data_IF_113246407669
#
_entry.id   IF_113246407669
#
_cell.length_a   1.000
_cell.length_b   1.000
_cell.length_c   1.000
_cell.angle_alpha   90.00
_cell.angle_beta   90.00
_cell.angle_gamma   90.00
#
_symmetry.space_group_name_H-M   'P 1'
#
loop_
_entity.id
_entity.type
_entity.pdbx_description
1 polymer ?
#
# COMPACT_ATOMS: atom_id res chain seq x y z
N UNK A 1 88.55 -16.73 25.45
CA UNK A 1 87.10 -16.97 25.91
C UNK A 1 86.34 -15.66 25.41
N UNK A 2 86.54 -14.82 25.68
CA UNK A 2 85.70 -13.52 25.23
C UNK A 2 84.73 -13.25 23.80
N UNK A 3 85.97 -13.91 22.84
CA UNK A 3 85.49 -13.98 21.28
C UNK A 3 83.97 -14.61 21.01
N UNK A 4 84.13 -15.91 21.85
CA UNK A 4 82.64 -16.43 21.78
C UNK A 4 81.76 -16.11 22.49
N UNK A 5 81.76 -15.55 23.89
CA UNK A 5 80.71 -14.75 24.42
C UNK A 5 80.19 -13.72 23.13
N UNK A 6 80.77 -12.85 22.68
CA UNK A 6 80.36 -11.52 21.52
C UNK A 6 79.53 -11.67 20.67
N UNK A 7 80.14 -13.21 19.81
CA UNK A 7 79.15 -13.45 18.75
C UNK A 7 78.07 -14.51 19.27
N UNK A 8 77.94 -14.94 20.25
CA UNK A 8 76.57 -15.37 20.78
C UNK A 8 75.89 -14.15 21.40
N UNK A 9 76.45 -13.33 21.93
CA UNK A 9 75.45 -12.27 22.06
C UNK A 9 74.98 -11.12 21.15
N UNK A 10 75.81 -11.32 19.94
CA UNK A 10 75.42 -10.63 18.89
C UNK A 10 74.23 -11.64 17.90
N UNK A 11 74.32 -12.67 17.77
CA UNK A 11 73.69 -13.98 17.61
C UNK A 11 71.85 -13.65 18.46
N UNK A 12 72.42 -13.67 19.53
CA UNK A 12 71.07 -13.36 20.27
C UNK A 12 70.12 -12.09 20.35
N UNK A 13 71.41 -10.93 19.91
CA UNK A 13 70.60 -9.51 19.77
C UNK A 13 69.85 -9.92 18.68
N UNK A 14 70.91 -10.05 17.45
CA UNK A 14 70.08 -10.36 16.20
C UNK A 14 69.13 -11.13 15.60
N UNK A 15 68.76 -12.32 17.01
CA UNK A 15 67.61 -13.10 16.72
C UNK A 15 66.54 -12.54 18.12
N UNK A 16 66.65 -11.67 18.91
CA UNK A 16 65.78 -10.47 19.62
C UNK A 16 65.49 -9.77 19.23
N UNK A 17 66.48 -9.04 17.97
CA UNK A 17 65.99 -7.90 17.08
C UNK A 17 64.86 -8.28 15.86
N UNK A 18 65.06 -9.09 15.52
CA UNK A 18 63.72 -10.33 14.37
C UNK A 18 63.12 -10.84 14.90
N UNK A 19 62.91 -10.85 16.57
CA UNK A 19 61.87 -11.62 17.49
C UNK A 19 60.36 -10.36 17.74
N UNK A 20 61.53 -9.47 18.16
CA UNK A 20 60.43 -8.40 18.60
C UNK A 20 59.86 -7.30 17.59
N UNK A 21 60.50 -7.81 15.69
CA UNK A 21 60.11 -7.05 14.68
C UNK A 21 58.86 -7.49 14.34
N UNK A 22 58.83 -8.89 14.81
CA UNK A 22 58.30 -10.01 14.55
C UNK A 22 56.44 -9.67 15.23
N UNK A 23 56.91 -9.12 17.02
CA UNK A 23 56.42 -8.75 17.90
C UNK A 23 55.22 -7.53 17.26
N UNK A 24 54.92 -6.99 16.58
CA UNK A 24 53.60 -6.10 16.60
C UNK A 24 52.62 -6.65 16.30
N UNK A 25 51.71 -6.03 17.12
CA UNK A 25 50.49 -6.60 17.52
C UNK A 25 49.40 -6.57 15.88
N UNK A 26 49.09 -7.43 15.12
CA UNK A 26 47.94 -7.21 14.05
C UNK A 26 48.02 -8.78 13.50
N UNK A 27 47.06 -9.52 14.37
CA UNK A 27 46.06 -10.36 14.10
C UNK A 27 46.42 -11.84 12.60
N UNK A 28 47.31 -11.71 12.29
CA UNK A 28 48.10 -13.40 12.17
C UNK A 28 48.92 -13.55 13.21
N UNK A 29 48.06 -15.06 13.88
CA UNK A 29 49.07 -15.85 14.79
C UNK A 29 50.43 -15.94 14.64
N UNK A 30 51.65 -15.99 15.20
CA UNK A 30 52.77 -16.54 14.48
C UNK A 30 53.12 -18.19 14.07
N UNK A 31 51.90 -18.39 14.55
CA UNK A 31 52.02 -20.23 14.07
C UNK A 31 51.12 -20.60 12.79
N UNK A 32 50.50 -19.16 12.05
CA UNK A 32 50.28 -19.23 11.36
C UNK A 32 51.15 -19.50 10.14
N UNK A 33 52.10 -18.02 10.09
CA UNK A 33 53.27 -17.75 9.59
C UNK A 33 53.90 -19.18 9.76
N UNK A 34 53.97 -19.81 10.88
CA UNK A 34 55.39 -20.82 10.73
C UNK A 34 54.62 -22.11 10.09
N UNK A 35 53.36 -22.47 10.05
CA UNK A 35 52.68 -23.32 9.44
C UNK A 35 53.07 -22.89 7.55
N UNK A 36 52.55 -22.22 7.25
CA UNK A 36 52.87 -21.91 6.14
C UNK A 36 54.31 -22.06 5.40
N UNK A 37 55.39 -21.52 6.35
CA UNK A 37 56.89 -21.66 6.00
C UNK A 37 57.03 -23.16 6.10
N UNK A 38 56.56 -23.87 7.03
CA UNK A 38 56.52 -25.35 6.71
C UNK A 38 55.59 -26.10 5.88
N UNK A 39 54.59 -25.63 5.43
CA UNK A 39 54.11 -26.23 4.05
C UNK A 39 54.89 -25.74 2.57
N UNK A 40 55.32 -24.76 2.42
CA UNK A 40 56.08 -24.11 1.28
C UNK A 40 57.09 -25.26 0.80
N UNK A 41 58.04 -25.82 2.02
CA UNK A 41 58.91 -27.09 2.02
C UNK A 41 58.05 -27.96 0.88
N UNK A 42 57.00 -28.20 1.22
CA UNK A 42 56.16 -29.44 0.73
C UNK A 42 55.61 -29.44 -0.75
N UNK A 43 55.87 -28.10 -1.25
CA UNK A 43 54.15 -27.82 -2.34
C UNK A 43 54.99 -27.17 -3.62
N UNK A 44 56.18 -27.40 -3.74
CA UNK A 44 57.05 -27.37 -5.08
C UNK A 44 56.73 -28.39 -6.47
N UNK A 45 55.12 -28.40 -6.26
CA UNK A 45 54.64 -29.01 -7.70
C UNK A 45 53.13 -29.05 -7.69
N UNK A 46 52.89 -28.03 -8.90
CA UNK A 46 51.76 -28.37 -9.89
C UNK A 46 50.56 -27.25 -9.46
N UNK A 47 50.44 -26.14 -10.64
CA UNK A 47 49.57 -25.30 -10.96
C UNK A 47 48.81 -26.19 -11.56
N UNK A 48 47.42 -25.59 -11.97
CA UNK A 48 46.66 -25.40 -12.83
C UNK A 48 45.00 -24.80 -12.56
N UNK A 49 44.02 -23.97 -12.82
CA UNK A 49 43.44 -23.19 -13.12
C UNK A 49 41.92 -24.17 -14.35
N UNK A 50 40.76 -24.07 -13.78
CA UNK A 50 40.46 -23.43 -14.73
C UNK A 50 39.18 -22.71 -14.91
N UNK A 51 38.17 -21.93 -14.81
CA UNK A 51 36.81 -20.96 -15.42
C UNK A 51 36.33 -22.58 -16.23
N UNK A 52 34.78 -22.05 -16.60
CA UNK A 52 33.74 -22.42 -17.50
C UNK A 52 32.41 -22.29 -16.75
N UNK A 53 31.39 -21.60 -17.17
CA UNK A 53 30.78 -20.74 -18.51
C UNK A 53 29.21 -20.93 -18.33
N UNK A 54 28.71 -20.11 -19.44
CA UNK A 54 27.28 -20.64 -19.67
C UNK A 54 26.31 -20.01 -19.25
N UNK A 55 25.33 -18.79 -19.21
CA UNK A 55 24.66 -18.77 -20.68
C UNK A 55 23.06 -19.31 -20.39
N UNK A 56 21.92 -18.70 -20.50
CA UNK A 56 21.30 -19.08 -21.45
C UNK A 56 19.64 -18.22 -21.74
N UNK A 57 19.00 -17.89 -23.02
CA UNK A 57 18.17 -17.60 -23.04
C UNK A 57 16.63 -18.24 -22.69
N UNK A 58 15.46 -17.39 -22.85
CA UNK A 58 14.13 -17.23 -23.84
C UNK A 58 13.27 -16.25 -22.85
N UNK A 59 11.92 -15.92 -23.40
CA UNK A 59 11.24 -16.22 -24.65
C UNK A 59 10.23 -15.14 -24.59
N UNK A 60 10.10 -14.71 -25.90
CA UNK A 60 8.58 -13.62 -25.83
C UNK A 60 7.52 -14.48 -26.27
N UNK A 61 6.15 -14.21 -25.70
CA UNK A 61 4.80 -14.72 -26.24
C UNK A 61 3.61 -13.49 -26.03
N UNK A 62 3.00 -13.67 -27.16
CA UNK A 62 2.12 -13.00 -27.31
C UNK A 62 0.77 -13.18 -26.82
N UNK A 63 -0.54 -12.45 -27.01
CA UNK A 63 -1.80 -12.78 -27.40
C UNK A 63 -2.69 -11.88 -27.07
N UNK A 64 -3.30 -11.51 -28.31
CA UNK A 64 -4.61 -11.10 -29.22
C UNK A 64 -6.08 -10.64 -28.08
N UNK A 65 -6.82 -9.48 -28.06
CA UNK A 65 -7.43 -9.04 -29.11
C UNK A 65 -9.14 -8.99 -28.72
N UNK A 66 -9.70 -7.98 -28.75
CA UNK A 66 -11.29 -8.34 -29.16
C UNK A 66 -12.29 -7.26 -28.32
N UNK A 67 -12.56 -6.24 -28.97
CA UNK A 67 -13.77 -5.81 -29.54
C UNK A 67 -15.47 -5.76 -28.81
N UNK A 68 -16.15 -4.64 -29.06
CA UNK A 68 -17.76 -4.49 -28.67
C UNK A 68 -18.20 -3.09 -28.58
N UNK A 69 -18.52 -1.78 -29.39
CA UNK A 69 -19.47 -1.48 -29.83
C UNK A 69 -20.89 -1.54 -29.02
N UNK A 70 -21.57 -0.19 -28.99
CA UNK A 70 -22.57 -0.04 -28.69
C UNK A 70 -23.52 1.67 -28.57
N UNK A 71 -24.31 2.20 -29.55
CA UNK A 71 -24.88 3.15 -29.03
C UNK A 71 -26.14 3.68 -29.00
N UNK A 72 -26.84 3.89 -28.41
CA UNK A 72 -27.74 4.73 -29.14
C UNK A 72 -27.97 6.19 -28.91
N UNK A 73 -28.74 7.12 -29.61
CA UNK A 73 -29.84 8.31 -30.16
C UNK A 73 -31.37 7.92 -29.44
N UNK A 74 -31.89 9.18 -28.90
CA UNK A 74 -33.17 9.58 -29.32
C UNK A 74 -33.04 11.05 -29.08
N UNK A 75 -34.42 11.69 -29.80
CA UNK A 75 -34.91 12.92 -30.12
C UNK A 75 -36.23 12.91 -29.34
N UNK A 76 -36.56 14.61 -28.98
CA UNK A 76 -37.58 14.74 -28.92
C UNK A 76 -37.71 16.53 -28.25
N UNK A 77 -37.94 17.90 -28.65
CA UNK A 77 -38.70 18.32 -28.74
C UNK A 77 -39.61 19.05 -28.15
N UNK A 78 -39.45 20.45 -28.00
CA UNK A 78 -40.22 21.95 -27.62
C UNK A 78 -41.41 21.74 -26.64
N UNK A 79 -41.79 22.84 -26.03
CA UNK A 79 -42.87 23.59 -25.69
C UNK A 79 -42.29 24.55 -24.95
N UNK A 80 -42.73 25.52 -25.46
CA UNK A 80 -43.00 27.30 -24.66
C UNK A 80 -43.66 27.76 -23.74
N UNK A 81 -43.42 28.05 -22.86
CA UNK A 81 -44.69 28.45 -21.48
C UNK A 81 -45.11 30.11 -21.98
N UNK A 82 -45.96 29.75 -22.12
CA UNK A 82 -47.55 31.03 -22.31
C UNK A 82 -47.58 31.27 -21.22
N UNK A 83 -47.59 32.94 -20.99
CA UNK A 83 -48.32 33.89 -20.54
C UNK A 83 -48.78 33.41 -19.40
N UNK A 84 -48.30 34.65 -18.45
CA UNK A 84 -48.99 34.72 -16.81
C UNK A 84 -50.03 35.26 -16.64
N UNK A 85 -51.74 35.23 -17.05
CA UNK A 85 -52.25 36.19 -16.91
C UNK A 85 -52.71 36.29 -15.62
N UNK A 86 -52.09 37.66 -14.76
CA UNK A 86 -52.76 38.50 -13.76
C UNK A 86 -54.21 38.08 -13.14
N UNK A 87 -54.42 36.74 -12.27
CA UNK A 87 -55.66 37.24 -11.54
C UNK A 87 -55.56 38.02 -10.37
N UNK A 88 -56.28 39.16 -10.66
CA UNK A 88 -56.89 40.34 -9.47
C UNK A 88 -57.53 39.31 -8.27
N UNK A 89 -56.69 39.55 -7.38
CA UNK A 89 -56.62 39.07 -5.95
C UNK A 89 -58.00 40.44 -5.43
N UNK A 90 -59.40 40.20 -5.20
CA UNK A 90 -60.09 40.98 -4.80
C UNK A 90 -60.18 40.38 -3.25
N UNK A 91 -58.83 40.63 -2.90
CA UNK A 91 -58.80 40.84 -1.35
C UNK A 91 -59.06 41.98 -0.78
N UNK A 92 -60.08 42.92 -0.41
CA UNK A 92 -60.36 44.12 0.28
C UNK A 92 -61.84 44.19 0.83
N UNK A 93 -62.33 43.09 1.91
CA UNK A 93 -63.35 43.43 2.65
C UNK A 93 -62.89 43.55 3.83
N UNK A 94 -63.29 44.83 4.12
CA UNK A 94 -63.31 45.28 5.82
C UNK A 94 -63.74 44.45 7.06
N UNK A 95 -62.24 43.78 7.66
CA UNK A 95 -62.74 42.72 8.84
C UNK A 95 -63.47 42.95 9.92
N UNK A 96 -63.86 44.52 9.41
CA UNK A 96 -65.16 44.71 10.88
C UNK A 96 -66.39 44.51 10.52
N UNK A 97 -66.80 44.00 9.46
CA UNK A 97 -67.97 43.80 8.89
C UNK A 97 -68.73 42.01 8.86
N UNK A 98 -67.34 41.77 9.18
CA UNK A 98 -68.48 40.03 9.40
C UNK A 98 -68.92 40.11 10.72
N UNK A 99 -70.25 40.22 11.26
CA UNK A 99 -70.69 39.66 11.92
C UNK A 99 -70.79 38.00 11.85
N UNK A 100 -70.86 37.19 13.04
CA UNK A 100 -71.08 35.91 13.01
C UNK A 100 -71.47 35.26 12.11
N UNK A 101 -71.22 34.95 10.72
CA UNK A 101 -72.04 34.38 9.73
C UNK A 101 -71.15 33.28 10.14
N UNK A 102 -72.72 31.88 11.02
CA UNK A 102 -71.98 30.76 11.40
C UNK A 102 -71.65 30.03 9.83
N UNK A 103 -70.61 29.44 9.72
CA UNK A 103 -69.89 28.76 8.46
C UNK A 103 -71.09 27.96 7.97
N UNK A 104 -71.08 27.55 6.85
CA UNK A 104 -71.68 26.32 6.26
C UNK A 104 -71.78 24.80 7.05
N UNK A 105 -70.57 24.99 7.45
CA UNK A 105 -70.11 23.61 7.79
C UNK A 105 -70.31 23.49 9.50
N UNK A 106 -71.14 24.92 10.27
CA UNK A 106 -71.17 24.74 11.53
C UNK A 106 -72.50 23.57 11.76
N UNK A 107 -71.87 22.72 13.05
CA UNK A 107 -73.16 22.41 13.49
C UNK A 107 -74.73 23.43 13.94
N UNK A 108 -74.61 24.41 14.28
CA UNK A 108 -75.64 25.20 14.21
C UNK A 108 -75.93 25.87 12.98
N UNK A 109 -75.92 25.85 11.81
CA UNK A 109 -76.39 26.20 11.08
C UNK A 109 -77.66 25.79 10.21
N UNK A 110 -78.13 26.35 9.60
CA UNK A 110 -80.07 25.88 9.80
C UNK A 110 -79.87 25.55 8.06
N UNK A 111 -79.12 24.49 7.95
CA UNK A 111 -79.23 24.04 6.32
C UNK A 111 -80.41 23.63 5.71
N UNK A 112 -81.86 23.07 6.86
CA UNK A 112 -83.29 23.02 6.21
C UNK A 112 -83.32 24.40 5.89
N UNK A 113 -83.00 25.44 6.61
CA UNK A 113 -84.23 26.74 6.64
C UNK A 113 -83.40 27.75 5.16
N UNK A 114 -81.59 27.75 5.33
CA UNK A 114 -81.45 27.98 4.23
C UNK A 114 -81.86 27.15 2.34
N UNK A 115 -81.89 25.82 2.62
CA UNK A 115 -81.99 25.26 1.11
C UNK A 115 -83.73 25.43 0.83
N UNK A 116 -84.30 26.11 1.88
CA UNK A 116 -85.77 26.26 1.47
C UNK A 116 -85.61 27.39 0.84
N UNK A 117 -84.72 27.96 1.28
CA UNK A 117 -84.89 29.51 0.80
C UNK A 117 -84.29 29.65 -0.41
N UNK A 118 -83.00 29.13 -1.09
CA UNK A 118 -82.07 29.28 -2.06
C UNK A 118 -82.15 27.86 -2.96
N UNK A 119 -82.49 26.77 -2.43
CA UNK A 119 -82.41 25.53 -3.80
C UNK A 119 -83.83 25.39 -4.34
N UNK A 120 -85.08 25.65 -3.75
CA UNK A 120 -86.28 25.61 -3.94
C UNK A 120 -86.35 26.57 -5.02
N UNK A 121 -86.52 26.51 -6.63
CA UNK A 121 -87.10 27.20 -7.34
C UNK A 121 -88.56 27.05 -7.83
N UNK A 122 -89.17 28.17 -8.43
CA UNK A 122 -90.28 27.75 -8.74
C UNK A 122 -90.39 27.36 -10.40
N UNK A 123 -89.61 26.97 -10.57
CA UNK A 123 -89.27 26.06 -12.07
C UNK A 123 -89.89 24.68 -11.38
N UNK A 124 -89.44 24.10 -9.99
CA UNK A 124 -89.56 22.69 -9.37
C UNK A 124 -90.71 22.23 -9.27
N UNK A 125 -91.37 23.62 -8.95
CA UNK A 125 -93.59 23.09 -8.66
C UNK A 125 -93.62 22.77 -10.29
N UNK A 126 -93.28 23.90 -11.59
CA UNK A 126 -93.91 23.08 -12.69
C UNK A 126 -93.62 21.70 -13.21
N UNK A 127 -91.94 21.43 -13.07
CA UNK A 127 -91.86 20.32 -12.94
C UNK A 127 -91.83 19.19 -11.96
N UNK A 128 -92.76 19.32 -11.13
CA UNK A 128 -93.25 18.14 -10.53
C UNK A 128 -94.71 18.10 -10.24
N UNK A 129 -95.16 19.13 -10.65
CA UNK A 129 -96.87 18.93 -10.84
C UNK A 129 -97.59 18.14 -12.00
N UNK A 130 -96.59 17.85 -12.66
CA UNK A 130 -97.04 17.20 -14.29
C UNK A 130 -96.66 15.60 -13.76
N UNK A 131 -95.51 15.10 -13.16
CA UNK A 131 -95.66 14.32 -13.17
C UNK A 131 -95.95 13.00 -11.75
N UNK A 132 -95.99 11.76 -12.19
CA UNK A 132 -97.14 10.67 -11.11
C UNK A 132 -95.58 10.79 -9.71
N UNK A 133 -95.61 10.93 -8.50
CA UNK A 133 -95.24 10.98 -7.27
C UNK A 133 -93.67 9.66 -7.51
N UNK A 134 -94.60 8.28 -8.04
CA UNK A 134 -94.24 6.99 -7.92
C UNK A 134 -92.47 7.50 -9.01
N UNK A 135 -93.00 7.90 -9.68
CA UNK A 135 -92.00 7.51 -11.17
C UNK A 135 -90.99 8.82 -10.71
N UNK A 136 -91.47 9.86 -9.94
CA UNK A 136 -90.19 10.94 -9.22
C UNK A 136 -89.35 10.34 -7.95
N UNK A 137 -90.28 9.87 -7.31
CA UNK A 137 -89.49 9.00 -6.10
C UNK A 137 -88.40 7.57 -6.64
N UNK A 138 -88.79 7.13 -7.74
CA UNK A 138 -87.71 5.68 -8.25
C UNK A 138 -86.84 7.00 -8.87
N UNK A 139 -86.67 7.92 -9.59
CA UNK A 139 -85.96 8.84 -10.17
C UNK A 139 -84.93 9.02 -9.17
N UNK A 140 -85.15 9.44 -8.19
CA UNK A 140 -84.71 9.96 -7.00
C UNK A 140 -83.71 9.16 -6.39
N UNK A 141 -84.37 7.78 -6.27
CA UNK A 141 -83.67 6.59 -5.65
C UNK A 141 -82.57 6.27 -6.70
N UNK A 142 -83.07 6.10 -7.85
CA UNK A 142 -81.64 5.94 -8.58
C UNK A 142 -80.44 6.60 -9.14
N UNK A 143 -80.71 8.02 -8.96
CA UNK A 143 -79.81 9.40 -8.77
C UNK A 143 -78.90 8.92 -7.40
N UNK A 144 -79.33 8.83 -6.15
CA UNK A 144 -79.01 8.26 -5.50
C UNK A 144 -77.88 6.61 -5.12
N UNK A 145 -78.63 5.92 -5.67
CA UNK A 145 -77.43 4.93 -5.88
C UNK A 145 -76.93 5.31 -6.82
N UNK A 146 -76.78 6.22 -8.03
CA UNK A 146 -75.61 6.25 -9.00
C UNK A 146 -74.26 6.97 -8.46
N UNK A 147 -74.91 7.98 -7.26
CA UNK A 147 -74.02 8.72 -6.49
C UNK A 147 -73.06 7.88 -5.90
N UNK A 148 -73.85 7.20 -4.97
CA UNK A 148 -73.28 6.04 -3.78
C UNK A 148 -72.37 5.22 -4.70
N UNK A 149 -72.27 4.66 -5.84
CA UNK A 149 -71.70 3.38 -6.56
C UNK A 149 -70.60 4.67 -6.85
N UNK A 150 -70.59 5.79 -7.23
CA UNK A 150 -69.55 6.71 -7.80
C UNK A 150 -68.27 6.90 -6.69
N UNK A 151 -69.31 7.26 -5.87
CA UNK A 151 -68.57 7.92 -3.87
C UNK A 151 -67.95 6.54 -3.69
N UNK A 152 -68.19 5.36 -3.40
CA UNK A 152 -67.51 4.36 -3.61
C UNK A 152 -66.58 4.00 -4.26
N UNK A 153 -66.89 3.68 -5.75
CA UNK A 153 -65.42 3.64 -6.54
C UNK A 153 -64.50 4.94 -6.67
N UNK A 154 -64.78 6.28 -6.38
CA UNK A 154 -63.72 7.74 -5.60
C UNK A 154 -63.18 6.91 -4.91
N UNK A 155 -63.58 6.30 -3.48
CA UNK A 155 -62.94 6.12 -2.25
C UNK A 155 -62.01 5.01 -2.77
N UNK A 156 -62.22 3.88 -3.15
CA UNK A 156 -61.29 3.12 -3.72
C UNK A 156 -60.32 3.64 -4.10
N UNK A 157 -60.42 4.29 -5.61
CA UNK A 157 -59.30 5.18 -6.13
C UNK A 157 -58.39 6.10 -5.54
N UNK A 158 -59.05 6.21 -4.18
CA UNK A 158 -58.03 7.44 -3.84
C UNK A 158 -57.41 6.48 -2.29
N UNK A 159 -57.74 5.66 -1.72
CA UNK A 159 -57.00 4.42 -1.10
C UNK A 159 -56.14 3.85 -2.10
N UNK A 160 -56.26 3.21 -3.53
CA UNK A 160 -55.01 3.07 -4.30
C UNK A 160 -53.95 3.88 -4.57
N UNK A 161 -54.21 5.36 -4.45
CA UNK A 161 -53.06 6.50 -4.65
C UNK A 161 -52.63 6.56 -3.30
N UNK A 162 -53.34 6.55 -2.47
CA UNK A 162 -52.75 7.09 -0.74
C UNK A 162 -51.31 5.39 -0.71
N UNK A 163 -51.87 4.17 -1.12
CA UNK A 163 -51.19 3.05 -0.88
C UNK A 163 -49.62 3.39 -1.63
N UNK A 164 -49.67 3.91 -3.12
CA UNK A 164 -48.96 4.04 -4.08
C UNK A 164 -48.05 5.54 -3.83
N UNK A 165 -48.77 6.82 -2.85
CA UNK A 165 -47.95 7.74 -2.52
C UNK A 165 -46.55 6.97 -1.13
N UNK A 166 -47.38 6.20 -0.36
CA UNK A 166 -46.72 5.83 0.81
C UNK A 166 -45.53 4.56 0.44
N UNK A 167 -45.78 4.10 -0.65
CA UNK A 167 -44.88 3.12 -0.93
C UNK A 167 -43.87 4.05 -1.36
N UNK A 168 -44.10 5.03 -2.31
CA UNK A 168 -43.04 6.28 -3.44
C UNK A 168 -42.58 6.76 -2.43
N UNK A 169 -42.83 7.63 -0.54
CA UNK A 169 -42.17 8.10 0.22
C UNK A 169 -40.84 6.72 0.49
N UNK A 170 -41.93 5.67 1.24
CA UNK A 170 -40.62 4.55 2.17
C UNK A 170 -39.88 4.79 1.02
N UNK A 171 -39.39 4.12 -0.25
CA UNK A 171 -38.43 3.92 -1.35
C UNK A 171 -37.57 5.01 -1.75
N UNK A 172 -38.00 6.44 -1.49
CA UNK A 172 -37.52 7.96 -1.77
C UNK A 172 -36.66 7.60 -0.25
N UNK A 173 -37.28 7.49 0.91
CA UNK A 173 -36.28 7.27 2.31
C UNK A 173 -35.41 6.31 2.41
N UNK A 174 -35.50 5.00 1.38
CA UNK A 174 -34.44 4.21 1.91
C UNK A 174 -33.63 4.83 0.36
N UNK A 175 -33.97 5.41 -0.62
CA UNK A 175 -32.66 5.51 -1.35
C UNK A 175 -31.96 7.20 -0.88
N UNK A 176 -32.42 7.54 -0.39
CA UNK A 176 -31.73 9.01 0.59
C UNK A 176 -31.02 8.23 1.50
N UNK A 177 -31.42 7.06 1.99
CA UNK A 177 -30.26 6.49 3.42
C UNK A 177 -28.95 6.03 2.61
N UNK A 178 -29.43 5.47 1.24
CA UNK A 178 -28.07 4.88 -0.07
C UNK A 178 -27.04 6.02 0.06
N UNK A 179 -27.90 6.85 -0.36
CA UNK A 179 -26.87 7.82 -0.91
C UNK A 179 -26.16 8.25 0.37
N UNK A 180 -26.55 8.56 1.21
CA UNK A 180 -25.76 9.26 2.42
C UNK A 180 -24.84 7.96 2.67
N UNK A 181 -24.80 6.67 2.63
CA UNK A 181 -24.03 5.76 3.02
C UNK A 181 -23.00 6.04 1.83
N UNK A 182 -23.52 5.99 0.52
CA UNK A 182 -22.52 6.35 -0.26
C UNK A 182 -21.36 7.58 -0.40
N UNK A 183 -22.06 8.37 0.35
CA UNK A 183 -21.31 9.65 -0.05
C UNK A 183 -20.20 9.55 1.61
N UNK A 184 -20.54 8.77 2.66
CA UNK A 184 -19.65 8.23 3.58
C UNK A 184 -18.06 7.51 2.98
N UNK A 185 -18.75 6.41 1.80
CA UNK A 185 -17.87 5.54 1.34
C UNK A 185 -17.12 6.44 0.31
N UNK A 186 -17.28 7.20 -0.13
CA UNK A 186 -16.47 8.50 -1.40
C UNK A 186 -15.70 8.99 -0.10
N UNK A 187 -15.51 9.44 0.67
CA UNK A 187 -15.18 10.14 1.63
C UNK A 187 -14.04 9.34 2.06
N UNK A 188 -14.13 8.10 2.53
CA UNK A 188 -13.28 7.09 2.97
C UNK A 188 -12.18 6.31 1.76
N UNK A 189 -12.97 6.54 0.61
CA UNK A 189 -12.25 5.68 -0.63
C UNK A 189 -11.24 6.89 -1.30
N UNK A 190 -11.34 8.38 -1.02
CA UNK A 190 -10.27 9.11 -0.90
C UNK A 190 -9.25 9.53 0.17
N UNK A 191 -9.70 9.13 1.13
CA UNK A 191 -8.65 8.81 2.44
C UNK A 191 -7.76 7.00 2.16
N UNK A 192 -8.62 6.27 2.00
CA UNK A 192 -7.35 5.53 1.25
C UNK A 192 -6.74 5.14 -0.48
N UNK A 193 -7.38 6.31 -0.86
CA UNK A 193 -6.46 6.52 -2.28
C UNK A 193 -5.06 7.49 -1.54
N UNK A 194 -5.73 8.81 -0.92
CA UNK A 194 -4.02 9.41 -0.49
C UNK A 194 -2.93 8.70 -0.13
N UNK A 195 -3.81 7.84 0.91
CA UNK A 195 -2.37 6.86 1.83
C UNK A 195 -1.13 6.09 0.63
N UNK A 196 -2.44 4.87 -0.47
CA UNK A 196 -1.84 4.60 -1.34
C UNK A 196 -0.87 5.41 -2.24
N UNK A 197 -1.27 6.64 -2.42
CA UNK A 197 -0.22 7.51 -3.27
C UNK A 197 0.99 7.75 -2.49
N UNK A 198 0.95 7.94 -0.75
CA UNK A 198 1.57 8.74 0.06
C UNK A 198 2.74 7.17 0.22
N UNK A 199 2.22 5.87 0.45
CA UNK A 199 3.53 4.63 0.03
C UNK A 199 3.71 4.25 -1.09
N UNK A 200 3.28 5.04 -2.27
CA UNK A 200 3.90 4.58 -3.47
C UNK A 200 5.11 5.70 -3.51
N UNK A 201 5.04 6.87 -3.25
CA UNK A 201 6.47 7.46 -3.29
C UNK A 201 7.38 7.15 -2.25
N UNK A 202 6.36 6.55 -1.15
CA UNK A 202 7.62 5.62 0.18
C UNK A 202 8.41 4.48 -0.49
N UNK A 203 7.79 3.72 -1.16
CA UNK A 203 8.39 2.66 -2.07
C UNK A 203 9.07 3.47 -3.35
N UNK A 204 8.94 4.32 -4.16
CA UNK A 204 9.79 4.38 -4.82
C UNK A 204 11.41 5.43 -4.49
N UNK A 205 10.80 6.13 -3.32
CA UNK A 205 12.38 6.26 -2.61
C UNK A 205 13.20 4.96 -1.91
N UNK A 206 12.43 4.05 -1.05
CA UNK A 206 12.89 3.34 -1.04
C UNK A 206 13.82 2.33 -2.17
N UNK A 207 13.05 2.18 -3.18
CA UNK A 207 13.81 1.76 -4.34
C UNK A 207 15.14 2.31 -5.09
N UNK A 208 14.72 3.69 -4.48
CA UNK A 208 15.90 4.75 -5.28
C UNK A 208 17.59 4.48 -4.30
N UNK A 209 17.27 3.93 -2.84
CA UNK A 209 18.04 3.96 -1.53
C UNK A 209 18.55 2.40 -2.47
N UNK A 210 17.70 0.99 -2.18
CA UNK A 210 18.37 0.40 -2.52
C UNK A 210 19.19 0.15 -3.84
N UNK A 211 18.98 1.02 -4.73
CA UNK A 211 19.67 1.07 -5.93
C UNK A 211 21.31 1.38 -5.83
N UNK A 212 21.12 2.47 -4.64
CA UNK A 212 22.16 3.32 -4.43
C UNK A 212 23.55 2.07 -3.45
N UNK A 213 22.75 1.57 -2.38
CA UNK A 213 23.36 0.83 -1.25
C UNK A 213 23.55 -0.46 -2.37
N UNK A 214 23.12 -0.51 -3.37
CA UNK A 214 23.58 -2.45 -3.87
C UNK A 214 24.92 -2.29 -4.40
N UNK A 215 25.58 -1.11 -5.49
CA UNK A 215 27.02 -0.66 -6.03
C UNK A 215 27.80 -0.54 -4.89
N UNK A 216 27.60 0.06 -3.55
CA UNK A 216 28.36 0.39 -2.41
C UNK A 216 28.74 -1.07 -2.05
N UNK A 217 27.66 -1.56 -1.86
CA UNK A 217 28.01 -2.98 -1.14
C UNK A 217 28.90 -3.77 -1.69
N UNK A 218 28.56 -4.05 -2.78
CA UNK A 218 29.21 -4.74 -3.92
C UNK A 218 30.82 -4.32 -4.19
N UNK A 219 31.36 -2.84 -4.30
CA UNK A 219 32.41 -2.18 -4.21
C UNK A 219 32.79 -2.49 -3.04
N UNK A 220 32.41 -2.39 -1.85
CA UNK A 220 33.15 -2.88 -0.53
C UNK A 220 33.46 -4.09 -0.44
N UNK A 221 32.40 -5.37 -1.00
CA UNK A 221 32.81 -6.70 -0.92
C UNK A 221 33.93 -6.84 -2.04
N UNK A 222 34.29 -6.29 -2.87
CA UNK A 222 35.54 -6.14 -3.90
C UNK A 222 36.38 -5.83 -2.88
N UNK A 223 36.26 -4.45 -2.12
CA UNK A 223 37.97 -3.83 -1.86
C UNK A 223 38.07 -4.89 -0.42
N UNK A 224 37.29 -5.65 -0.06
CA UNK A 224 37.58 -6.83 0.98
C UNK A 224 38.43 -7.57 0.79
N UNK A 225 37.96 -8.33 -0.69
CA UNK A 225 38.49 -9.25 -1.49
C UNK A 225 40.09 -8.92 -1.68
N UNK A 226 40.12 -7.86 -2.14
CA UNK A 226 41.50 -7.47 -2.67
C UNK A 226 42.57 -7.15 -1.43
N UNK A 227 42.29 -6.68 -0.04
CA UNK A 227 42.92 -6.55 0.72
C UNK A 227 43.33 -8.00 1.15
N UNK A 228 42.23 -8.64 1.17
CA UNK A 228 42.68 -10.30 1.76
C UNK A 228 43.66 -10.81 0.96
N UNK A 229 43.53 -10.56 -0.67
CA UNK A 229 44.57 -10.80 -1.35
C UNK A 229 46.41 -10.45 -1.08
N UNK A 230 46.00 -9.15 -0.68
CA UNK A 230 47.05 -8.55 -0.40
C UNK A 230 47.63 -8.98 0.62
N UNK A 231 47.21 -8.98 1.97
CA UNK A 231 47.48 -9.40 2.85
C UNK A 231 48.16 -10.83 3.01
N UNK A 232 47.50 -12.11 2.04
CA UNK A 232 47.79 -12.95 1.88
C UNK A 232 49.42 -13.17 1.39
N UNK A 233 49.58 -12.17 0.16
CA UNK A 233 50.70 -11.82 -0.66
C UNK A 233 51.92 -11.06 0.20
N UNK A 234 51.59 -10.63 0.94
CA UNK A 234 52.70 -10.00 1.66
C UNK A 234 53.19 -10.74 2.98
N UNK A 235 51.91 -11.27 3.27
CA UNK A 235 52.30 -13.12 4.40
C UNK A 235 53.09 -13.67 3.69
N UNK A 236 53.26 -14.31 2.39
CA UNK A 236 53.97 -14.91 1.79
C UNK A 236 55.31 -14.36 1.64
N UNK A 237 55.70 -12.88 1.24
CA UNK A 237 56.57 -11.98 1.22
C UNK A 237 57.12 -12.29 2.14
N UNK A 238 56.97 -12.13 3.50
CA UNK A 238 57.27 -11.74 4.78
C UNK A 238 58.28 -13.72 5.23
N UNK A 239 57.24 -14.41 5.13
CA UNK A 239 57.62 -15.74 4.70
C UNK A 239 58.92 -16.24 3.77
N UNK A 240 59.29 -15.53 3.21
CA UNK A 240 60.39 -16.13 1.83
C UNK A 240 61.61 -14.79 2.66
N UNK A 241 61.29 -13.62 3.04
CA UNK A 241 62.44 -12.78 3.24
C UNK A 241 62.61 -13.44 5.12
N UNK A 242 62.24 -13.74 5.52
CA UNK A 242 62.49 -14.09 7.13
C UNK A 242 63.19 -15.77 6.62
N UNK A 243 62.56 -16.14 5.86
CA UNK A 243 63.39 -17.54 5.58
C UNK A 243 64.88 -17.67 5.17
N UNK A 244 64.85 -16.39 3.76
CA UNK A 244 65.89 -16.02 3.45
C UNK A 244 67.09 -15.19 4.28
N UNK A 245 66.83 -14.50 4.93
CA UNK A 245 67.54 -14.16 6.50
C UNK A 245 68.14 -15.10 7.57
N UNK A 246 67.14 -15.76 7.74
CA UNK A 246 67.67 -17.22 8.60
C UNK A 246 68.86 -18.01 7.97
N UNK A 247 68.72 -18.10 6.88
CA UNK A 247 69.48 -18.92 5.57
C UNK A 247 70.80 -18.31 5.84
N UNK A 248 70.63 -16.78 5.98
CA UNK A 248 72.12 -16.43 5.39
C UNK A 248 72.47 -16.20 7.42
N UNK A 249 71.93 -15.97 7.85
CA UNK A 249 72.17 -16.11 9.32
C UNK A 249 73.59 -17.53 9.49
N UNK A 250 72.04 -18.59 9.50
CA UNK A 250 73.37 -19.62 9.50
C UNK A 250 74.55 -19.80 8.68
N UNK A 251 74.46 -19.47 7.25
CA UNK A 251 75.94 -19.56 6.60
C UNK A 251 76.93 -18.56 7.32
N UNK A 252 76.45 -17.40 7.88
CA UNK A 252 77.48 -16.48 8.46
C UNK A 252 77.80 -16.82 9.68
N UNK A 253 77.13 -17.76 10.47
CA UNK A 253 77.14 -18.95 11.81
C UNK A 253 78.41 -19.79 11.25
N UNK A 254 78.51 -20.18 10.23
CA UNK A 254 79.35 -21.55 9.38
C UNK A 254 80.34 -21.02 9.09
N UNK A 255 80.61 -20.11 8.13
CA UNK A 255 81.45 -19.24 8.10
C UNK A 255 82.89 -18.93 9.41
N UNK A 256 82.03 -18.54 10.15
CA UNK A 256 82.87 -17.94 11.48
C UNK A 256 83.56 -18.94 12.54
N UNK A 257 82.14 -20.13 12.39
CA UNK A 257 82.42 -21.41 13.56
C UNK A 257 82.15 -22.85 12.66
N UNK A 258 83.06 -23.06 11.50
CA UNK A 258 82.97 -24.47 10.98
C UNK A 258 82.83 -25.70 11.76
N UNK A 259 83.37 -25.53 13.26
CA UNK A 259 83.10 -27.04 13.97
C UNK A 259 81.71 -26.99 14.55
N UNK A 260 80.55 -25.98 14.56
CA UNK A 260 79.39 -25.88 15.24
C UNK A 260 78.58 -26.71 14.07
N UNK A 261 77.83 -27.41 14.53
CA UNK A 261 76.62 -28.49 13.88
C UNK A 261 75.60 -27.68 13.95
N UNK A 262 75.40 -26.74 13.05
CA UNK A 262 73.59 -26.21 12.82
C UNK A 262 72.64 -26.51 11.74
N UNK A 263 72.97 -27.81 11.38
CA UNK A 263 71.84 -29.04 10.93
C UNK A 263 71.02 -29.12 11.80
N UNK A 264 70.43 -29.03 12.92
CA UNK A 264 69.21 -28.71 13.27
C UNK A 264 68.67 -27.62 13.47
N UNK A 265 69.45 -26.74 12.88
CA UNK A 265 68.58 -25.27 13.53
C UNK A 265 67.50 -25.30 12.29
N UNK A 266 66.65 -24.71 12.77
CA UNK A 266 65.48 -24.59 12.26
C UNK A 266 64.70 -23.11 12.55
N UNK A 267 63.99 -22.73 11.76
CA UNK A 267 63.06 -20.96 12.06
C UNK A 267 61.69 -21.84 12.79
N UNK A 268 61.57 -22.89 12.58
CA UNK A 268 59.99 -22.66 13.11
C UNK A 268 60.31 -23.77 15.12
N UNK A 269 61.64 -23.45 15.37
CA UNK A 269 62.10 -24.21 16.96
C UNK A 269 62.37 -22.83 17.56
N UNK A 270 61.74 -22.69 18.81
CA UNK A 270 62.78 -22.11 19.73
C UNK A 270 63.52 -23.04 20.89
N UNK A 271 64.52 -22.23 21.99
CA UNK A 271 64.79 -22.67 22.66
C UNK A 271 64.80 -22.37 23.96
N UNK A 272 64.11 -23.81 24.44
CA UNK A 272 63.60 -23.81 25.94
C UNK A 272 64.06 -24.24 26.66
N UNK A 273 64.72 -23.68 28.01
CA UNK A 273 66.21 -24.22 28.70
C UNK A 273 67.15 -25.03 28.02
N UNK A 274 67.94 -23.99 26.99
CA UNK A 274 69.01 -24.87 26.30
C UNK A 274 68.63 -26.14 25.43
N UNK A 275 67.49 -26.34 25.44
CA UNK A 275 66.88 -27.43 24.16
C UNK A 275 66.44 -27.02 23.13
N UNK A 276 66.16 -26.93 22.29
CA UNK A 276 65.33 -26.78 20.56
C UNK A 276 64.37 -27.94 20.86
N UNK A 277 63.11 -26.65 20.94
CA UNK A 277 61.75 -27.60 20.61
C UNK A 277 61.09 -26.88 19.94
N UNK A 278 60.56 -28.03 18.87
CA UNK A 278 59.66 -27.23 17.93
C UNK A 278 58.18 -26.48 18.81
N UNK A 279 58.37 -25.11 18.14
CA UNK A 279 56.64 -24.34 18.53
C UNK A 279 55.53 -24.76 18.40
N UNK A 280 54.50 -24.99 19.18
CA UNK A 280 53.51 -25.71 19.17
C UNK A 280 52.54 -24.12 18.99
#
# INVERSE_FOLDING_TARGET
MHSKFQIVFLCLTLIFTLSDFIRTPDALSQRELLRRIKQQESNKVGASSRTKDSSLKAIALESEQETTQSDPKSKRKRTDPLISETSDSTDNIPLSALSFKKSFWDEKFTHLAYGRTNNYFPIDDKLLSGRQLSSVQEGLLRSIHQVEASSLFLVGRLEASERKESKAVSDLVAANKEIEQLRVDLVNFAKVKKALEDKETELSTLKAEMDELKPKAEGLSARCQALEGEKEELTDQLCSTLKEGFQLALDQVKILHPDIDISSADITKEIVDGQLIELS
#
